data_IF_978814509974
#
_entry.id   IF_978814509974
#
_cell.length_a   1.000
_cell.length_b   1.000
_cell.length_c   1.000
_cell.angle_alpha   90.00
_cell.angle_beta   90.00
_cell.angle_gamma   90.00
#
_symmetry.space_group_name_H-M   'P 1'
#
loop_
_entity.id
_entity.type
_entity.pdbx_description
1 polymer ?
#
# COMPACT_ATOMS: atom_id res chain seq x y z
N UNK A 1 1.02 9.70 -16.70
CA UNK A 1 -0.37 10.28 -16.57
C UNK A 1 -0.09 11.05 -17.82
N UNK A 2 1.22 11.89 -18.04
CA UNK A 2 0.96 12.41 -19.35
C UNK A 2 1.04 11.73 -21.03
N UNK A 3 2.23 11.10 -20.39
CA UNK A 3 2.02 10.19 -21.69
C UNK A 3 1.05 9.25 -22.13
N UNK A 4 0.09 9.22 -21.37
CA UNK A 4 -1.57 8.27 -21.58
C UNK A 4 -2.05 9.30 -22.21
N UNK A 5 -2.14 10.51 -21.64
CA UNK A 5 -2.97 11.82 -22.03
C UNK A 5 -2.48 12.16 -24.08
N UNK A 6 -1.19 12.03 -23.82
CA UNK A 6 -0.33 12.53 -25.25
C UNK A 6 -0.97 11.18 -26.14
N UNK A 7 -0.51 9.72 -25.88
CA UNK A 7 -1.07 8.53 -26.53
C UNK A 7 -3.00 8.71 -26.70
N UNK A 8 -3.45 9.07 -26.00
CA UNK A 8 -5.07 9.54 -26.35
C UNK A 8 -5.25 10.43 -27.07
N UNK A 9 -4.83 12.09 -26.95
CA UNK A 9 -4.86 13.22 -27.47
C UNK A 9 -4.06 13.76 -28.64
N UNK A 10 -2.82 13.11 -28.51
CA UNK A 10 -1.88 13.61 -29.57
C UNK A 10 -1.19 14.85 -28.50
N UNK A 11 -1.62 15.37 -27.64
CA UNK A 11 -1.07 16.57 -26.39
C UNK A 11 -0.47 16.12 -25.65
N UNK A 12 0.64 17.23 -24.98
CA UNK A 12 1.20 16.69 -23.42
C UNK A 12 0.37 18.35 -22.86
N UNK A 13 0.46 18.27 -21.37
CA UNK A 13 -0.47 18.95 -20.59
C UNK A 13 1.13 19.40 -19.64
N UNK A 14 0.68 20.61 -18.74
CA UNK A 14 1.86 21.03 -17.83
C UNK A 14 1.31 20.44 -16.60
N UNK A 15 2.28 19.25 -15.98
CA UNK A 15 2.05 18.91 -14.39
C UNK A 15 2.89 20.05 -13.31
N UNK A 16 2.13 20.07 -12.52
CA UNK A 16 2.92 20.34 -11.40
C UNK A 16 2.53 20.12 -9.77
N UNK A 17 3.63 19.69 -8.89
CA UNK A 17 2.94 19.26 -8.02
C UNK A 17 3.71 19.94 -6.56
N UNK A 18 2.73 20.21 -5.80
CA UNK A 18 3.43 21.13 -4.21
C UNK A 18 3.98 20.00 -3.55
N UNK A 19 4.99 19.92 -3.11
CA UNK A 19 5.97 19.32 -2.25
C UNK A 19 5.56 19.29 -1.05
N UNK A 20 5.17 20.26 -0.34
CA UNK A 20 4.81 20.13 1.11
C UNK A 20 3.15 19.60 0.84
N UNK A 21 2.10 19.72 0.38
CA UNK A 21 1.10 18.84 -0.14
C UNK A 21 1.83 17.51 -0.20
N UNK A 22 2.32 17.04 -1.54
CA UNK A 22 2.62 15.70 -1.52
C UNK A 22 3.47 15.13 -0.30
N UNK A 23 3.96 16.06 0.96
CA UNK A 23 4.39 15.18 1.83
C UNK A 23 3.22 15.33 3.15
N UNK A 24 1.91 15.94 3.44
CA UNK A 24 1.02 15.98 3.79
C UNK A 24 0.15 14.45 3.66
N UNK A 25 0.14 14.53 1.70
CA UNK A 25 -0.64 13.34 1.30
C UNK A 25 0.12 11.72 2.33
N UNK A 26 1.56 11.94 2.31
CA UNK A 26 1.80 10.22 3.20
C UNK A 26 1.28 10.53 4.39
N UNK A 27 0.21 11.41 4.92
CA UNK A 27 -0.25 10.93 6.29
C UNK A 27 -1.74 11.46 6.26
N UNK A 28 -2.50 11.01 4.66
CA UNK A 28 -3.62 11.67 4.30
C UNK A 28 -4.75 11.61 5.51
N UNK A 29 -5.00 10.00 5.84
CA UNK A 29 -5.63 9.15 6.98
C UNK A 29 -5.52 10.15 8.46
N UNK A 30 -4.15 11.54 8.20
CA UNK A 30 -4.44 11.91 9.89
C UNK A 30 -5.50 12.82 9.58
N UNK A 31 -5.46 13.76 8.66
CA UNK A 31 -6.44 14.56 8.11
C UNK A 31 -7.43 14.76 8.20
N UNK A 32 -8.07 13.35 7.87
CA UNK A 32 -9.39 12.76 8.07
C UNK A 32 -10.88 13.02 9.51
N UNK A 33 -11.61 13.71 8.64
CA UNK A 33 -12.52 13.51 9.86
C UNK A 33 -13.98 13.39 9.44
N UNK A 34 -14.84 12.38 10.04
CA UNK A 34 -16.19 12.40 9.43
C UNK A 34 -17.10 13.30 10.37
N UNK A 35 -18.07 14.07 10.07
CA UNK A 35 -18.65 15.25 10.54
C UNK A 35 -18.00 16.05 11.41
N UNK A 36 -17.08 16.38 11.39
CA UNK A 36 -16.27 17.48 11.83
C UNK A 36 -15.13 16.61 12.62
N UNK A 37 -15.28 15.39 13.25
CA UNK A 37 -14.69 14.27 14.00
C UNK A 37 -13.63 13.57 13.78
N UNK A 38 -12.12 13.86 14.05
CA UNK A 38 -11.18 13.22 13.80
C UNK A 38 -11.67 11.34 13.48
N UNK A 39 -11.41 10.64 12.71
CA UNK A 39 -11.25 9.42 12.45
C UNK A 39 -10.56 8.73 13.38
N UNK A 40 -10.92 7.78 14.28
CA UNK A 40 -9.65 7.21 15.50
C UNK A 40 -8.53 6.59 14.21
N UNK A 41 -7.57 6.53 15.05
CA UNK A 41 -6.73 5.61 14.19
C UNK A 41 -6.61 3.94 14.43
N UNK A 42 -7.35 3.55 15.25
CA UNK A 42 -7.76 2.01 16.17
C UNK A 42 -6.19 1.23 16.36
N UNK A 43 -5.27 1.45 16.49
CA UNK A 43 -3.88 1.54 16.77
C UNK A 43 -4.31 0.51 18.28
N UNK A 44 -3.58 -0.86 18.19
CA UNK A 44 -3.71 -1.75 18.94
C UNK A 44 -2.65 -1.42 20.49
N UNK A 45 -3.21 -1.59 21.41
CA UNK A 45 -2.41 -1.07 23.11
C UNK A 45 -1.34 -1.71 22.85
N UNK A 46 -1.08 -2.93 22.25
CA UNK A 46 -0.28 -3.92 22.43
C UNK A 46 0.83 -3.77 20.87
N UNK A 47 0.33 -3.00 20.13
CA UNK A 47 1.45 -3.17 19.34
C UNK A 47 2.51 -1.95 19.36
N UNK A 48 3.98 -2.60 18.76
CA UNK A 48 5.22 -1.39 19.31
C UNK A 48 6.28 -1.99 19.64
N UNK A 49 6.99 -1.40 19.87
CA UNK A 49 8.69 -1.49 19.88
C UNK A 49 8.87 -1.63 21.20
N UNK A 50 9.94 -2.84 21.97
CA UNK A 50 9.64 -3.43 23.18
C UNK A 50 11.45 -3.63 23.53
N UNK A 51 11.95 -3.55 24.74
CA UNK A 51 13.46 -4.26 25.22
C UNK A 51 13.21 -5.68 24.78
N UNK A 52 14.25 -6.04 24.15
CA UNK A 52 14.47 -7.87 24.34
C UNK A 52 15.74 -7.85 25.33
N UNK A 53 16.06 -9.16 25.52
CA UNK A 53 17.47 -9.42 25.62
C UNK A 53 18.38 -9.21 25.55
N UNK A 54 19.82 -8.82 25.78
CA UNK A 54 20.81 -8.54 25.35
C UNK A 54 20.78 -7.18 24.82
N UNK A 55 19.90 -6.24 25.05
CA UNK A 55 20.01 -4.64 24.94
C UNK A 55 19.42 -4.84 23.79
N UNK A 56 19.02 -5.60 22.80
CA UNK A 56 18.30 -6.08 21.70
C UNK A 56 16.84 -5.24 21.55
N UNK A 57 15.75 -4.85 20.70
CA UNK A 57 14.50 -4.34 20.57
C UNK A 57 13.76 -5.87 19.47
N UNK A 58 12.33 -5.67 19.79
CA UNK A 58 11.56 -6.56 19.16
C UNK A 58 10.14 -5.78 18.65
N UNK A 59 9.44 -5.61 17.84
CA UNK A 59 8.63 -5.38 16.82
C UNK A 59 7.74 -5.95 16.77
N UNK A 60 6.47 -5.85 17.64
CA UNK A 60 5.36 -6.60 17.26
C UNK A 60 3.97 -6.25 16.75
N UNK A 61 3.66 -6.43 15.60
CA UNK A 61 2.46 -5.64 14.41
C UNK A 61 1.18 -6.27 15.20
N UNK A 62 0.53 -5.31 16.33
CA UNK A 62 -1.22 -6.31 16.28
C UNK A 62 -2.47 -5.24 15.95
N UNK A 63 -2.10 -4.82 14.86
CA UNK A 63 -3.23 -4.18 14.33
C UNK A 63 -4.77 -5.21 13.75
N UNK A 64 -4.40 -6.36 13.33
CA UNK A 64 -5.46 -7.19 12.62
C UNK A 64 -5.69 -8.29 14.32
N UNK A 65 -6.97 -8.37 14.32
CA UNK A 65 -7.19 -9.61 15.56
C UNK A 65 -6.56 -11.07 15.24
N UNK A 66 -5.98 -11.43 14.20
CA UNK A 66 -5.48 -12.64 14.17
C UNK A 66 -3.97 -12.65 14.58
N UNK A 67 -3.23 -11.60 14.08
CA UNK A 67 -1.74 -11.25 14.78
C UNK A 67 -1.69 -11.04 16.13
N UNK A 68 -2.46 -10.11 16.82
CA UNK A 68 -2.71 -9.99 18.09
C UNK A 68 -2.67 -11.35 18.91
N UNK A 69 -3.77 -11.85 18.71
CA UNK A 69 -3.70 -13.43 19.23
C UNK A 69 -2.53 -14.38 19.00
N UNK A 70 -1.67 -14.27 17.86
CA UNK A 70 -0.82 -15.00 17.53
C UNK A 70 0.50 -14.57 18.66
N UNK A 71 0.65 -13.40 18.69
CA UNK A 71 1.50 -12.86 19.42
C UNK A 71 1.60 -13.12 21.12
N UNK A 72 0.37 -12.97 21.44
CA UNK A 72 -0.04 -13.18 23.27
C UNK A 72 -0.02 -14.22 23.22
N UNK A 73 -0.04 -15.27 22.14
CA UNK A 73 -0.10 -16.88 22.35
C UNK A 73 0.98 -16.83 22.77
N UNK A 74 2.13 -16.41 21.73
CA UNK A 74 4.02 -17.13 21.90
C UNK A 74 4.30 -16.12 23.26
N UNK A 75 3.96 -15.51 23.76
CA UNK A 75 4.25 -14.47 25.25
C UNK A 75 3.81 -15.20 26.17
N UNK A 76 2.57 -16.18 25.84
CA UNK A 76 1.82 -16.66 27.26
C UNK A 76 1.03 -15.41 28.24
N UNK A 77 1.16 -14.39 27.34
CA UNK A 77 0.16 -13.39 28.56
C UNK A 77 -1.22 -12.86 27.79
N UNK A 78 -1.76 -11.97 28.68
CA UNK A 78 -2.84 -11.10 28.33
C UNK A 78 -2.68 -9.95 27.71
N UNK A 79 -3.46 -9.54 27.10
CA UNK A 79 -3.52 -8.24 26.03
C UNK A 79 -3.21 -6.90 26.79
N UNK A 80 -2.15 -6.61 27.55
CA UNK A 80 -1.63 -6.10 28.94
C UNK A 80 -0.31 -5.19 28.20
N UNK A 81 -0.08 -3.89 27.85
CA UNK A 81 1.31 -3.57 27.36
C UNK A 81 1.97 -3.96 28.52
N UNK A 82 2.17 -3.97 29.82
CA UNK A 82 3.29 -3.85 30.81
C UNK A 82 3.64 -5.54 30.80
N UNK A 83 2.93 -6.55 30.74
CA UNK A 83 2.39 -7.90 30.88
C UNK A 83 3.23 -8.34 29.34
N UNK A 84 2.79 -8.03 28.16
CA UNK A 84 3.84 -8.21 26.94
C UNK A 84 5.94 -7.10 27.35
N UNK A 85 5.63 -6.19 28.11
CA UNK A 85 6.68 -5.69 28.10
C UNK A 85 7.82 -6.32 29.15
N UNK A 86 7.19 -7.07 29.92
CA UNK A 86 7.77 -8.23 31.12
C UNK A 86 7.95 -9.41 30.07
N UNK A 87 7.27 -9.75 29.47
CA UNK A 87 7.52 -11.08 28.74
C UNK A 87 8.61 -11.03 27.80
N UNK A 88 8.83 -10.27 26.53
CA UNK A 88 9.62 -9.48 25.94
C UNK A 88 10.93 -9.68 26.39
N UNK A 89 11.18 -9.13 27.37
CA UNK A 89 11.89 -8.51 28.06
C UNK A 89 13.18 -10.07 28.16
N UNK A 90 12.29 -11.22 28.40
CA UNK A 90 12.50 -12.45 28.63
C UNK A 90 13.15 -13.33 27.45
N UNK A 91 12.46 -13.03 26.58
CA UNK A 91 13.30 -13.49 25.06
C UNK A 91 14.72 -12.83 24.41
N UNK A 92 15.02 -13.80 23.71
CA UNK A 92 16.28 -13.17 22.80
C UNK A 92 15.48 -12.86 21.31
N UNK A 93 15.64 -11.62 20.76
CA UNK A 93 14.79 -10.91 19.81
C UNK A 93 14.20 -11.67 18.66
N UNK A 94 15.74 -12.29 18.27
CA UNK A 94 15.45 -13.13 16.73
C UNK A 94 14.43 -14.33 17.11
N UNK A 95 14.80 -15.05 18.55
CA UNK A 95 13.81 -16.44 18.21
C UNK A 95 12.46 -15.65 19.00
N UNK A 96 12.13 -14.66 19.35
CA UNK A 96 10.80 -13.73 19.30
C UNK A 96 10.38 -13.90 18.33
N UNK A 97 11.39 -13.28 17.05
CA UNK A 97 10.71 -12.91 15.82
C UNK A 97 10.17 -14.07 14.96
N UNK A 98 11.11 -15.71 14.99
CA UNK A 98 10.92 -16.46 14.35
C UNK A 98 9.62 -17.64 14.92
N UNK A 99 9.33 -17.48 16.38
CA UNK A 99 8.19 -17.88 17.00
C UNK A 99 6.67 -16.98 16.52
N UNK A 100 6.77 -15.94 16.47
CA UNK A 100 5.58 -14.90 16.32
C UNK A 100 5.08 -15.23 14.92
N UNK A 101 6.51 -15.75 13.89
CA UNK A 101 6.13 -15.66 12.48
C UNK A 101 5.88 -16.98 12.17
N UNK A 102 6.29 -18.18 12.97
CA UNK A 102 5.80 -19.72 13.04
C UNK A 102 4.64 -19.97 13.47
N UNK A 103 3.79 -18.94 14.28
CA UNK A 103 2.47 -18.53 15.28
C UNK A 103 1.70 -18.13 13.70
N UNK A 104 2.27 -17.65 12.68
CA UNK A 104 1.11 -17.09 11.61
C UNK A 104 0.38 -15.33 12.05
N UNK A 105 1.80 -14.87 13.59
CA UNK A 105 1.52 -12.98 13.48
C UNK A 105 2.43 -12.56 13.09
N UNK A 106 2.88 -11.15 12.61
CA UNK A 106 3.48 -10.64 12.43
C UNK A 106 4.33 -9.46 13.19
N UNK A 107 5.94 -9.23 12.90
CA UNK A 107 6.75 -8.44 14.01
C UNK A 107 8.16 -8.63 13.38
N UNK A 108 9.22 -8.43 14.31
CA UNK A 108 10.56 -8.71 13.73
C UNK A 108 11.40 -8.03 14.78
N UNK A 109 12.77 -8.71 15.04
CA UNK A 109 14.01 -7.99 15.01
C UNK A 109 14.64 -6.64 15.16
N UNK A 110 14.49 -5.78 15.57
CA UNK A 110 14.97 -4.50 15.25
C UNK A 110 16.51 -4.40 14.80
N UNK A 111 17.24 -4.72 13.58
CA UNK A 111 18.20 -4.66 13.00
C UNK A 111 18.87 -3.37 12.54
N UNK A 112 20.23 -3.11 12.75
CA UNK A 112 21.23 -2.03 12.27
C UNK A 112 20.74 -2.55 10.45
N UNK A 113 20.77 -1.15 9.56
CA UNK A 113 20.88 -1.16 8.56
C UNK A 113 22.28 -2.29 7.82
N UNK A 114 23.21 -2.22 8.69
CA UNK A 114 24.86 -3.33 8.58
C UNK A 114 23.98 -4.66 8.85
N UNK A 115 23.36 -4.70 9.81
CA UNK A 115 22.87 -6.38 9.80
C UNK A 115 21.82 -6.72 9.10
N UNK A 116 21.05 -6.00 8.57
CA UNK A 116 20.18 -5.95 7.52
C UNK A 116 20.59 -6.47 5.80
N UNK A 117 21.87 -5.58 5.81
CA UNK A 117 22.69 -5.45 4.44
C UNK A 117 23.40 -6.93 4.58
N UNK A 118 23.73 -7.58 5.58
CA UNK A 118 23.75 -8.97 5.95
C UNK A 118 22.77 -10.07 5.74
N UNK A 119 21.74 -9.71 5.92
CA UNK A 119 20.47 -10.40 6.04
C UNK A 119 20.58 -11.25 4.53
N UNK A 120 20.37 -12.63 4.81
CA UNK A 120 20.23 -13.45 3.35
C UNK A 120 18.82 -12.41 2.59
N UNK A 121 18.06 -12.14 2.98
CA UNK A 121 17.04 -11.33 2.80
C UNK A 121 16.99 -10.21 2.24
N UNK A 122 17.98 -9.26 2.73
CA UNK A 122 18.56 -8.06 2.48
C UNK A 122 19.38 -7.74 1.16
N UNK A 123 20.46 -9.25 1.02
CA UNK A 123 21.18 -9.68 -0.04
C UNK A 123 20.48 -9.75 -1.06
N UNK A 124 19.62 -10.78 -0.97
CA UNK A 124 18.62 -10.90 -2.40
C UNK A 124 17.60 -10.15 -3.03
N UNK A 125 17.13 -8.83 -1.88
CA UNK A 125 17.14 -7.33 -2.74
C UNK A 125 18.16 -6.70 -3.68
N UNK A 126 19.12 -6.59 -2.94
CA UNK A 126 20.32 -5.79 -3.30
C UNK A 126 20.76 -5.54 -4.46
N UNK A 127 20.59 -6.56 -5.81
CA UNK A 127 20.40 -6.30 -6.78
C UNK A 127 19.32 -6.33 -7.76
N UNK A 128 17.90 -6.42 -6.99
CA UNK A 128 16.85 -6.23 -7.91
C UNK A 128 16.75 -4.64 -8.01
N UNK A 129 15.98 -3.90 -9.33
CA UNK A 129 15.42 -2.82 -9.30
C UNK A 129 14.46 -2.45 -8.05
N UNK A 130 14.33 -1.15 -8.05
CA UNK A 130 12.87 -0.58 -7.50
C UNK A 130 11.71 -1.11 -7.72
N UNK A 131 11.38 -1.56 -9.18
CA UNK A 131 10.10 -2.11 -9.72
C UNK A 131 11.18 -2.88 -10.94
N UNK A 132 10.20 -3.41 -11.01
CA UNK A 132 10.16 -4.20 -12.12
C UNK A 132 9.06 -4.16 -13.31
N UNK A 133 9.22 -4.11 -14.58
CA UNK A 133 8.00 -4.27 -15.44
C UNK A 133 8.30 -5.00 -16.57
N UNK A 134 7.26 -6.16 -16.40
CA UNK A 134 8.27 -7.35 -17.43
C UNK A 134 6.93 -7.71 -18.28
N UNK A 135 7.58 -7.91 -19.51
CA UNK A 135 6.07 -8.38 -20.45
C UNK A 135 6.11 -9.90 -20.30
N UNK A 136 4.98 -10.56 -19.92
CA UNK A 136 4.35 -11.68 -19.30
C UNK A 136 3.85 -12.41 -20.58
N UNK A 137 3.37 -12.04 -21.36
CA UNK A 137 2.44 -12.90 -22.74
C UNK A 137 2.43 -11.64 -23.70
N UNK A 138 2.32 -12.42 -25.19
CA UNK A 138 2.02 -11.46 -26.25
C UNK A 138 0.64 -11.65 -26.30
N UNK A 139 -0.04 -10.13 -26.85
CA UNK A 139 -0.99 -9.81 -27.26
C UNK A 139 -1.08 -8.84 -28.41
N UNK A 140 -1.91 -8.78 -29.42
CA UNK A 140 -2.15 -7.37 -29.77
C UNK A 140 -1.94 -5.88 -29.51
N UNK A 141 -1.31 -5.21 -29.88
CA UNK A 141 -1.97 -3.48 -29.04
C UNK A 141 -3.06 -3.55 -29.09
N UNK A 142 -3.50 -3.02 -27.62
CA UNK A 142 -4.88 -2.06 -27.56
C UNK A 142 -4.61 -0.69 -27.19
N UNK A 143 -5.78 0.26 -28.24
CA UNK A 143 -5.72 1.70 -27.63
C UNK A 143 -6.71 1.54 -25.98
N UNK A 144 -5.81 2.59 -26.10
CA UNK A 144 -6.87 3.07 -24.68
C UNK A 144 -8.13 3.44 -24.97
N UNK A 145 -8.96 2.74 -24.40
CA UNK A 145 -10.87 3.64 -24.31
C UNK A 145 -10.92 4.70 -24.44
N UNK A 146 -11.81 5.70 -25.06
CA UNK A 146 -11.91 6.56 -25.21
C UNK A 146 -12.39 7.69 -24.44
N UNK A 147 -12.16 8.59 -23.84
CA UNK A 147 -12.65 9.56 -22.46
C UNK A 147 -11.86 10.97 -22.41
N UNK A 148 -12.21 11.42 -21.42
CA UNK A 148 -11.56 12.99 -21.13
C UNK A 148 -10.26 13.15 -20.46
N UNK A 149 -9.67 11.96 -19.52
CA UNK A 149 -8.98 11.89 -18.32
C UNK A 149 -8.31 10.58 -18.65
N UNK A 150 -6.86 10.57 -18.46
CA UNK A 150 -5.93 9.88 -19.08
C UNK A 150 -6.07 8.69 -18.80
N UNK A 151 -6.87 8.04 -17.55
CA UNK A 151 -7.63 6.63 -17.37
C UNK A 151 -8.89 6.46 -17.63
N UNK A 152 -10.18 7.36 -18.72
CA UNK A 152 -10.88 7.17 -18.35
C UNK A 152 -11.38 5.81 -19.50
N UNK A 153 -12.23 4.72 -18.68
CA UNK A 153 -12.55 3.91 -19.47
C UNK A 153 -11.49 2.68 -19.23
N UNK A 154 -10.47 2.72 -18.34
CA UNK A 154 -9.44 1.83 -17.84
C UNK A 154 -10.39 1.38 -16.63
N UNK A 155 -10.35 -0.28 -16.38
CA UNK A 155 -11.04 -0.76 -15.76
C UNK A 155 -9.81 -1.47 -14.56
N UNK A 156 -10.08 -1.40 -13.30
CA UNK A 156 -8.83 -1.89 -12.73
C UNK A 156 -9.38 -2.39 -11.29
N UNK A 157 -9.33 -3.69 -10.98
CA UNK A 157 -9.44 -4.95 -9.97
C UNK A 157 -8.85 -4.38 -9.07
N UNK A 158 -9.04 -4.14 -7.62
CA UNK A 158 -8.14 -3.80 -6.43
C UNK A 158 -8.54 -4.63 -5.93
N UNK A 159 -7.95 -5.63 -5.69
CA UNK A 159 -7.64 -7.07 -4.07
C UNK A 159 -6.38 -6.50 -3.47
N UNK A 160 -6.48 -5.28 -2.97
CA UNK A 160 -5.16 -5.14 -2.43
C UNK A 160 -5.85 -4.70 -0.57
N UNK A 161 -5.23 -4.16 0.74
CA UNK A 161 -5.48 -3.95 1.59
C UNK A 161 -4.81 -3.15 2.06
N UNK A 162 -4.57 -2.78 3.20
CA UNK A 162 -4.23 -1.07 4.34
C UNK A 162 -3.56 0.08 3.50
N UNK A 163 -2.93 -0.01 2.65
CA UNK A 163 -2.28 1.14 2.50
C UNK A 163 -1.47 1.51 1.14
N UNK A 164 -0.83 0.72 1.05
CA UNK A 164 0.06 0.82 -0.36
C UNK A 164 -0.85 0.43 -1.38
N UNK A 165 -0.99 -1.04 -1.37
CA UNK A 165 -2.37 -0.94 -2.98
C UNK A 165 -2.93 0.14 -2.97
N UNK A 166 -4.06 -0.13 -1.81
CA UNK A 166 -5.12 0.82 -1.97
C UNK A 166 -4.95 2.34 -2.50
N UNK A 167 -3.94 2.98 -1.74
CA UNK A 167 -3.14 4.35 -2.57
C UNK A 167 -3.32 4.05 -4.19
N UNK A 168 -2.70 2.91 -4.51
CA UNK A 168 -2.22 2.56 -6.33
C UNK A 168 -3.52 2.76 -7.12
N UNK A 169 -4.58 2.63 -6.41
CA UNK A 169 -5.98 2.26 -6.86
C UNK A 169 -6.54 3.78 -6.68
N UNK A 170 -6.44 4.16 -5.63
CA UNK A 170 -7.14 5.53 -5.47
C UNK A 170 -6.02 6.66 -6.24
N UNK A 171 -4.87 6.22 -6.56
CA UNK A 171 -4.20 6.87 -7.60
C UNK A 171 -4.70 7.13 -9.27
N UNK A 172 -5.06 5.58 -9.49
CA UNK A 172 -5.68 5.49 -10.64
C UNK A 172 -6.77 6.09 -10.86
N UNK A 173 -7.58 6.10 -10.03
CA UNK A 173 -9.32 6.30 -9.67
C UNK A 173 -9.23 8.05 -9.92
N UNK A 174 -7.84 8.74 -9.68
CA UNK A 174 -8.15 10.10 -9.55
C UNK A 174 -7.60 10.96 -10.90
N UNK A 175 -7.44 10.01 -11.88
CA UNK A 175 -7.25 10.09 -12.97
C UNK A 175 -8.22 9.27 -13.92
N UNK A 176 -9.14 8.93 -13.74
CA UNK A 176 -10.28 8.55 -14.87
C UNK A 176 -10.48 7.34 -14.49
N UNK A 177 -9.64 6.45 -14.33
CA UNK A 177 -10.09 4.84 -13.86
C UNK A 177 -11.65 4.47 -13.38
N UNK A 178 -11.90 3.83 -13.24
CA UNK A 178 -13.14 2.69 -12.81
C UNK A 178 -12.54 1.54 -12.04
N UNK A 179 -12.09 1.92 -11.07
CA UNK A 179 -11.90 1.11 -9.84
C UNK A 179 -13.00 0.20 -9.13
N UNK A 180 -12.71 -1.08 -9.22
CA UNK A 180 -13.31 -1.96 -8.13
C UNK A 180 -12.80 -2.78 -7.06
N UNK A 181 -13.15 -2.66 -6.05
CA UNK A 181 -12.49 -3.04 -4.94
C UNK A 181 -13.05 -4.27 -4.29
N UNK A 182 -12.26 -5.02 -4.14
CA UNK A 182 -13.03 -6.49 -3.91
C UNK A 182 -12.24 -7.30 -2.91
N UNK A 183 -13.20 -7.76 -1.71
CA UNK A 183 -12.34 -7.66 -0.81
C UNK A 183 -13.27 -9.05 0.27
N UNK A 184 -12.90 -9.87 0.96
CA UNK A 184 -13.93 -11.01 1.61
C UNK A 184 -14.22 -10.23 2.88
N UNK A 185 -15.54 -10.56 3.31
CA UNK A 185 -16.37 -10.17 4.21
C UNK A 185 -15.59 -10.52 5.69
N UNK A 186 -15.41 -12.06 5.67
CA UNK A 186 -14.08 -12.37 6.72
C UNK A 186 -13.54 -11.64 6.71
N UNK A 187 -12.34 -10.83 6.03
CA UNK A 187 -11.21 -9.95 6.33
C UNK A 187 -11.60 -8.97 7.38
N UNK A 188 -10.71 -8.61 8.29
CA UNK A 188 -10.54 -7.69 9.56
C UNK A 188 -10.44 -6.33 8.41
N UNK A 189 -11.51 -5.40 8.99
CA UNK A 189 -10.71 -3.87 8.52
C UNK A 189 -10.21 -3.30 9.30
N UNK A 190 -9.00 -1.92 8.76
CA UNK A 190 -9.11 -0.80 9.40
C UNK A 190 -9.66 0.32 9.68
N UNK A 191 -10.67 0.69 9.57
CA UNK A 191 -11.71 1.56 9.33
C UNK A 191 -11.24 3.11 8.87
N UNK A 192 -10.40 3.96 9.16
CA UNK A 192 -9.64 5.04 8.52
C UNK A 192 -9.09 5.03 7.51
N UNK A 193 -8.04 3.79 7.64
CA UNK A 193 -7.35 3.41 5.93
C UNK A 193 -8.39 3.33 4.99
N UNK A 194 -9.62 2.69 5.32
CA UNK A 194 -10.55 2.15 4.16
C UNK A 194 -11.16 3.49 3.71
N UNK A 195 -11.66 4.56 4.68
CA UNK A 195 -12.19 5.40 4.34
C UNK A 195 -11.07 6.77 3.33
N UNK A 196 -9.87 6.55 4.20
CA UNK A 196 -8.95 7.73 3.16
C UNK A 196 -8.36 6.61 1.70
N UNK A 197 -8.65 5.82 1.55
CA UNK A 197 -8.16 4.88 0.48
C UNK A 197 -9.52 4.50 -0.71
N UNK A 198 -10.22 4.91 -0.22
CA UNK A 198 -11.66 4.65 -0.75
C UNK A 198 -12.40 5.36 -2.11
N UNK A 199 -11.32 6.49 -2.01
CA UNK A 199 -12.06 7.22 -2.29
C UNK A 199 -11.61 6.93 -4.23
N UNK A 200 -13.06 7.17 -5.13
CA UNK A 200 -13.08 7.03 -6.46
C UNK A 200 -13.30 5.31 -6.56
N UNK A 201 -13.81 4.58 -5.74
CA UNK A 201 -13.57 2.87 -6.18
C UNK A 201 -15.38 2.77 -5.37
N UNK A 202 -15.89 1.59 -6.38
CA UNK A 202 -16.61 0.79 -6.00
C UNK A 202 -16.04 0.01 -4.67
N UNK A 203 -16.74 -0.78 -4.54
CA UNK A 203 -17.05 -2.32 -3.64
C UNK A 203 -17.54 -3.12 -3.11
N UNK A 204 -16.91 -4.06 -3.66
CA UNK A 204 -17.95 -5.27 -3.35
C UNK A 204 -17.12 -6.48 -2.30
N UNK A 205 -18.02 -7.35 -1.85
CA UNK A 205 -17.42 -8.60 -1.07
C UNK A 205 -17.42 -9.76 -2.60
N UNK A 206 -16.17 -10.37 -2.52
CA UNK A 206 -16.24 -12.00 -2.76
C UNK A 206 -15.63 -12.92 -1.99
N UNK A 207 -15.85 -14.15 -1.37
CA UNK A 207 -14.91 -14.79 -0.84
C UNK A 207 -14.83 -15.89 -1.37
N UNK A 208 -13.14 -15.80 -1.91
CA UNK A 208 -12.18 -16.59 -2.83
C UNK A 208 -12.07 -18.14 -2.11
N UNK A 209 -12.94 -17.94 -0.87
CA UNK A 209 -12.78 -19.92 -0.45
C UNK A 209 -14.28 -20.24 -1.25
N UNK A 210 -15.69 -20.14 -1.90
CA UNK A 210 -16.09 -20.40 -2.69
C UNK A 210 -16.41 -20.06 -3.54
N UNK A 211 -16.47 -21.04 -4.36
CA UNK A 211 -16.09 -21.59 -6.23
C UNK A 211 -16.80 -20.69 -6.61
N UNK A 212 -18.16 -20.17 -6.65
CA UNK A 212 -18.82 -19.48 -7.36
C UNK A 212 -18.37 -17.71 -6.93
N UNK A 213 -18.11 -17.63 -5.98
CA UNK A 213 -17.40 -16.12 -6.09
C UNK A 213 -15.81 -16.36 -6.79
N UNK A 214 -15.33 -16.94 -6.87
CA UNK A 214 -14.11 -17.09 -7.83
C UNK A 214 -14.35 -17.03 -9.47
N UNK A 215 -15.36 -17.98 -9.41
CA UNK A 215 -16.13 -17.52 -11.07
C UNK A 215 -16.45 -16.49 -11.46
N UNK A 216 -16.87 -15.42 -10.41
CA UNK A 216 -17.36 -14.35 -10.78
C UNK A 216 -16.32 -13.07 -10.35
N UNK A 217 -15.02 -13.74 -9.64
CA UNK A 217 -14.08 -12.73 -10.03
C UNK A 217 -13.45 -13.11 -11.36
N UNK A 218 -13.52 -14.34 -12.09
CA UNK A 218 -12.74 -14.93 -13.38
C UNK A 218 -13.58 -14.17 -14.35
N UNK A 219 -15.10 -13.74 -14.20
CA UNK A 219 -15.46 -12.71 -14.69
C UNK A 219 -15.54 -11.57 -15.16
N UNK A 220 -15.14 -11.26 -14.00
CA UNK A 220 -15.04 -9.69 -13.84
C UNK A 220 -13.38 -9.52 -14.30
N UNK A 221 -12.00 -9.96 -13.73
CA UNK A 221 -10.84 -10.12 -14.81
C UNK A 221 -10.88 -9.58 -16.61
N UNK A 222 -11.74 -10.76 -16.62
CA UNK A 222 -12.05 -10.80 -18.54
C UNK A 222 -12.43 -9.66 -18.96
N UNK A 223 -13.35 -8.48 -18.73
CA UNK A 223 -13.11 -7.40 -18.68
C UNK A 223 -12.65 -6.28 -17.76
N UNK A 224 -11.66 -6.69 -17.29
CA UNK A 224 -10.43 -5.57 -16.37
C UNK A 224 -9.48 -5.54 -17.67
N UNK A 225 -8.62 -3.91 -17.10
CA UNK A 225 -7.75 -3.92 -17.73
C UNK A 225 -5.82 -3.80 -16.64
N UNK A 226 -6.45 -3.49 -15.42
CA UNK A 226 -5.77 -3.91 -14.38
C UNK A 226 -6.02 -5.03 -13.17
N UNK A 227 -4.93 -5.59 -13.04
CA UNK A 227 -5.59 -6.49 -12.06
C UNK A 227 -4.33 -6.17 -10.53
N UNK A 228 -4.39 -5.59 -9.62
CA UNK A 228 -3.92 -5.08 -8.68
C UNK A 228 -3.89 -5.66 -7.36
N UNK A 229 -2.85 -6.59 -6.75
CA UNK A 229 -3.17 -7.06 -5.77
C UNK A 229 -1.97 -7.26 -5.13
N UNK A 230 -2.05 -7.27 -3.44
CA UNK A 230 -1.01 -7.39 -2.36
C UNK A 230 -1.24 -8.28 -1.23
N UNK A 231 -1.63 -9.66 -1.75
CA UNK A 231 -1.63 -10.78 -0.97
C UNK A 231 -0.23 -11.00 -1.00
N UNK A 232 0.49 -12.05 0.08
CA UNK A 232 1.91 -12.77 0.05
C UNK A 232 1.79 -13.62 -1.30
N UNK A 233 3.14 -14.05 -2.20
CA UNK A 233 3.36 -15.10 -2.95
C UNK A 233 2.47 -16.14 -3.31
N UNK A 234 1.65 -16.60 -3.93
CA UNK A 234 1.14 -17.90 -4.15
C UNK A 234 -0.66 -18.00 -3.22
N UNK A 235 -0.50 -16.93 -2.87
CA UNK A 235 -2.53 -16.88 -2.49
C UNK A 235 -3.29 -16.84 -3.08
N UNK A 236 -3.50 -16.03 -4.19
CA UNK A 236 -3.94 -15.88 -5.25
C UNK A 236 -4.21 -17.04 -6.63
N UNK A 237 -2.34 -17.21 -6.67
CA UNK A 237 -1.98 -18.33 -7.64
C UNK A 237 -2.59 -19.54 -7.22
N UNK A 238 -2.79 -20.10 -5.96
CA UNK A 238 -3.37 -21.48 -5.98
C UNK A 238 -4.33 -21.48 -5.82
N UNK A 239 -5.02 -20.62 -6.64
CA UNK A 239 -6.86 -20.11 -6.71
C UNK A 239 -6.52 -19.85 -8.23
N UNK A 240 -5.99 -20.11 -9.05
CA UNK A 240 -6.13 -19.92 -10.57
C UNK A 240 -5.97 -18.36 -10.88
N UNK A 241 -5.38 -17.35 -9.90
CA UNK A 241 -5.21 -15.93 -10.17
C UNK A 241 -3.33 -15.58 -10.85
N UNK A 242 -2.29 -16.59 -10.87
CA UNK A 242 -1.11 -16.29 -11.40
C UNK A 242 -1.19 -15.53 -11.90
N UNK A 243 0.15 -14.82 -12.35
CA UNK A 243 0.13 -13.45 -13.10
C UNK A 243 -0.26 -14.01 -14.92
N UNK A 244 0.43 -15.06 -15.35
CA UNK A 244 0.52 -16.24 -16.75
C UNK A 244 -0.85 -16.55 -17.17
N UNK A 245 -1.68 -17.04 -15.55
CA UNK A 245 -3.15 -17.29 -15.71
C UNK A 245 -3.91 -16.15 -15.86
N UNK A 246 -3.88 -15.28 -15.49
CA UNK A 246 -4.58 -13.74 -15.61
C UNK A 246 -4.34 -13.38 -17.15
N UNK A 247 -2.90 -13.71 -18.00
CA UNK A 247 -2.40 -13.27 -19.35
C UNK A 247 -3.35 -13.88 -19.92
N UNK A 248 -3.82 -15.16 -19.86
CA UNK A 248 -4.35 -16.18 -20.35
C UNK A 248 -5.77 -15.91 -20.52
N UNK A 249 -6.68 -15.49 -19.39
CA UNK A 249 -7.55 -15.51 -18.95
C UNK A 249 -8.32 -13.75 -19.71
N UNK A 250 -7.01 -12.94 -19.81
CA UNK A 250 -7.65 -11.70 -20.13
C UNK A 250 -5.78 -11.29 -21.28
N UNK A 251 -5.79 -11.69 -22.42
CA UNK A 251 -4.96 -10.89 -22.85
C UNK A 251 -4.70 -9.50 -23.33
N UNK A 252 -3.67 -8.81 -22.93
CA UNK A 252 -3.38 -7.49 -23.09
C UNK A 252 -3.44 -6.80 -21.27
N UNK A 253 -3.48 -8.12 -20.30
CA UNK A 253 -3.83 -7.48 -19.02
C UNK A 253 -3.00 -6.82 -18.22
N UNK A 254 -2.54 -5.71 -17.30
CA UNK A 254 -1.70 -5.08 -16.75
C UNK A 254 -1.66 -6.05 -15.25
N UNK A 255 -0.96 -7.06 -14.77
CA UNK A 255 -0.87 -7.09 -13.20
C UNK A 255 0.27 -6.54 -12.68
N UNK A 256 -0.58 -6.08 -11.49
CA UNK A 256 0.17 -5.40 -10.46
C UNK A 256 0.06 -5.53 -9.07
N UNK A 257 1.88 -6.27 -8.59
CA UNK A 257 1.84 -7.13 -7.91
C UNK A 257 2.84 -6.70 -6.57
N UNK A 258 1.99 -6.08 -5.58
CA UNK A 258 2.96 -6.16 -4.41
C UNK A 258 2.95 -7.22 -3.27
N UNK A 259 4.18 -7.15 -2.70
CA UNK A 259 4.62 -8.10 -1.68
C UNK A 259 5.44 -7.21 -0.34
N UNK A 260 5.67 -7.79 0.93
CA UNK A 260 6.31 -7.19 1.59
C UNK A 260 8.24 -6.72 1.42
N UNK A 261 8.72 -8.30 1.12
CA UNK A 261 9.87 -8.67 0.92
C UNK A 261 10.70 -8.70 0.32
N UNK A 262 9.97 -8.84 -1.10
CA UNK A 262 9.96 -9.19 -3.16
C UNK A 262 9.80 -10.52 -2.84
N UNK A 263 9.37 -10.54 -4.15
CA UNK A 263 9.27 -12.22 -5.06
C UNK A 263 10.70 -13.35 -4.64
N UNK A 264 11.96 -12.66 -4.00
CA UNK A 264 13.01 -13.47 -4.15
C UNK A 264 13.56 -13.39 -2.62
N UNK A 265 14.39 -14.05 -2.52
CA UNK A 265 15.14 -14.38 -1.07
C UNK A 265 13.87 -15.35 -0.37
N UNK A 266 14.75 -15.57 1.20
CA UNK A 266 14.15 -16.66 1.71
C UNK A 266 12.45 -15.90 2.34
N UNK A 267 12.48 -14.78 2.35
CA UNK A 267 11.28 -13.84 3.29
C UNK A 267 10.19 -14.00 2.18
N UNK A 268 10.39 -14.74 0.84
CA UNK A 268 9.52 -13.92 -0.78
C UNK A 268 7.92 -14.27 0.47
N UNK A 269 7.48 -15.43 1.04
CA UNK A 269 6.08 -15.75 1.30
C UNK A 269 5.80 -14.71 2.91
N UNK A 270 6.86 -14.25 3.66
CA UNK A 270 6.80 -13.61 4.70
C UNK A 270 5.87 -12.73 5.19
N UNK A 271 5.14 -12.66 6.05
CA UNK A 271 4.43 -11.02 5.93
C UNK A 271 5.09 -10.06 6.53
N UNK A 272 4.27 -9.09 5.95
CA UNK A 272 5.39 -7.70 6.29
C UNK A 272 4.38 -6.90 6.40
N UNK A 273 4.90 -5.45 6.90
CA UNK A 273 4.42 -4.13 6.85
C UNK A 273 4.94 -3.06 6.99
N UNK A 274 4.68 -1.81 6.33
CA UNK A 274 5.43 -0.62 6.70
C UNK A 274 6.31 -1.05 7.88
N UNK A 275 5.72 -0.60 8.68
CA UNK A 275 6.25 -0.80 10.12
C UNK A 275 7.26 -1.98 10.69
N UNK A 276 7.03 -3.10 10.25
CA UNK A 276 7.79 -4.38 10.15
C UNK A 276 8.95 -4.06 8.98
N UNK A 277 8.93 -3.88 8.02
CA UNK A 277 9.84 -3.71 6.96
C UNK A 277 10.96 -2.43 7.84
N UNK A 278 10.79 -1.31 8.01
CA UNK A 278 11.06 -0.15 8.84
C UNK A 278 11.88 -0.96 9.72
N UNK A 279 11.27 -1.80 10.94
CA UNK A 279 11.97 -2.82 11.53
C UNK A 279 13.40 -3.66 11.16
N UNK A 280 12.74 -4.33 10.46
CA UNK A 280 14.11 -5.51 9.99
C UNK A 280 14.93 -5.01 9.41
N UNK A 281 15.01 -3.94 8.28
CA UNK A 281 15.92 -3.19 7.42
C UNK A 281 16.34 -2.33 7.80
N UNK A 282 16.60 -2.16 9.30
CA UNK A 282 17.71 -0.91 9.89
C UNK A 282 16.87 0.13 10.09
N UNK A 283 15.91 1.20 9.64
CA UNK A 283 15.28 1.94 9.53
C UNK A 283 14.59 2.53 10.49
N UNK A 284 14.39 1.42 11.65
CA UNK A 284 13.47 2.07 12.85
C UNK A 284 14.61 2.34 14.12
N UNK A 285 16.10 1.74 13.79
CA UNK A 285 17.12 2.11 14.52
C UNK A 285 17.79 3.52 14.55
N UNK A 286 18.07 3.51 13.03
CA UNK A 286 18.74 4.60 12.71
C UNK A 286 17.91 5.89 12.86
N UNK A 287 16.29 5.71 12.89
CA UNK A 287 15.36 6.57 13.20
C UNK A 287 15.75 6.87 14.34
N UNK A 288 15.60 6.04 15.13
CA UNK A 288 16.01 6.26 17.04
C UNK A 288 17.34 7.20 17.20
N UNK A 289 18.33 6.89 16.60
CA UNK A 289 20.08 7.52 17.00
C UNK A 289 19.89 8.74 16.24
N UNK A 290 18.95 9.29 15.24
CA UNK A 290 19.11 10.33 14.28
C UNK A 290 17.90 11.38 15.02
N UNK A 291 17.21 10.79 15.48
CA UNK A 291 15.84 11.92 16.34
C UNK A 291 15.12 10.80 17.25
N UNK A 292 15.75 11.03 18.54
CA UNK A 292 15.76 10.19 19.77
C UNK A 292 14.13 10.68 20.10
N UNK A 293 13.34 9.77 20.79
CA UNK A 293 12.46 10.41 21.47
C UNK A 293 12.01 10.46 22.70
N UNK A 294 10.93 11.12 23.21
CA UNK A 294 11.66 11.08 25.04
C UNK A 294 11.73 10.16 25.60
N UNK A 295 11.43 8.56 25.23
CA UNK A 295 12.62 7.52 25.65
C UNK A 295 13.18 6.75 24.54
N UNK A 296 14.62 6.94 24.96
CA UNK A 296 15.89 6.40 24.17
C UNK A 296 15.07 4.93 24.03
N UNK A 297 15.50 4.71 22.09
CA UNK A 297 14.79 3.36 22.02
C UNK A 297 14.55 3.43 20.02
N UNK A 298 14.32 2.58 19.51
CA UNK A 298 13.84 2.54 18.23
C UNK A 298 12.69 3.39 18.15
N UNK A 299 12.73 4.47 16.73
CA UNK A 299 11.46 5.13 16.11
C UNK A 299 11.27 4.58 14.85
N UNK A 300 9.95 4.88 14.67
CA UNK A 300 9.44 4.82 13.35
C UNK A 300 9.68 5.97 12.47
N UNK A 301 9.31 6.21 10.97
CA UNK A 301 8.91 7.52 10.80
C UNK A 301 7.78 7.96 11.04
N UNK A 302 7.30 8.91 11.36
CA UNK A 302 6.41 9.80 11.69
C UNK A 302 5.43 9.50 10.80
N UNK A 303 5.23 9.38 9.59
CA UNK A 303 4.25 8.77 8.56
C UNK A 303 4.75 7.14 7.83
N UNK A 304 3.42 6.58 7.12
CA UNK A 304 3.79 5.22 6.55
C UNK A 304 4.46 5.53 5.24
N UNK A 305 5.68 6.47 5.16
CA UNK A 305 6.32 6.28 3.94
C UNK A 305 6.77 5.79 2.76
N UNK A 306 6.84 4.16 3.57
CA UNK A 306 7.02 2.96 2.55
C UNK A 306 5.94 2.73 1.77
N UNK A 307 4.57 2.53 2.34
CA UNK A 307 3.34 1.95 2.21
C UNK A 307 2.89 3.42 0.95
N UNK A 308 2.79 4.82 1.46
CA UNK A 308 2.32 5.34 0.53
C UNK A 308 2.82 5.81 -0.66
N UNK A 309 4.23 5.67 -0.79
CA UNK A 309 5.59 5.65 -1.41
C UNK A 309 5.20 4.43 -2.52
N UNK A 310 5.36 3.51 -2.06
CA UNK A 310 5.01 1.98 -2.87
C UNK A 310 4.13 1.84 -3.86
N UNK A 311 2.83 2.36 -3.29
CA UNK A 311 1.17 2.65 -3.80
C UNK A 311 1.52 3.70 -5.23
N UNK A 312 2.16 4.77 -4.12
CA UNK A 312 2.37 5.83 -5.33
C UNK A 312 3.20 4.96 -6.71
N UNK A 313 4.28 4.52 -6.53
CA UNK A 313 5.10 3.44 -7.34
C UNK A 313 4.26 2.57 -8.29
N UNK A 314 3.46 2.08 -7.66
CA UNK A 314 2.49 0.84 -8.08
C UNK A 314 1.96 1.78 -9.17
N UNK A 315 1.30 3.00 -8.95
CA UNK A 315 0.27 3.45 -10.10
C UNK A 315 1.07 4.02 -11.08
N UNK A 316 1.95 4.25 -10.74
CA UNK A 316 3.61 4.20 -12.10
C UNK A 316 3.42 3.57 -12.83
N UNK A 317 3.94 2.52 -12.10
CA UNK A 317 4.32 1.32 -12.79
C UNK A 317 3.03 0.68 -13.74
N UNK A 318 1.81 0.69 -13.16
CA UNK A 318 0.49 0.50 -13.85
C UNK A 318 0.48 1.28 -15.15
N UNK A 319 0.64 2.82 -15.27
CA UNK A 319 0.61 3.29 -16.44
C UNK A 319 1.60 3.20 -17.07
N UNK A 320 2.66 3.37 -16.96
CA UNK A 320 3.74 2.78 -17.69
C UNK A 320 3.52 1.65 -18.37
N UNK A 321 2.86 0.32 -17.91
CA UNK A 321 2.64 -1.01 -18.32
C UNK A 321 1.49 -0.62 -19.94
N UNK A 322 0.63 0.29 -19.33
CA UNK A 322 -0.86 0.63 -19.97
C UNK A 322 -0.04 1.18 -21.22
N UNK A 323 0.38 2.03 -21.23
CA UNK A 323 1.66 3.05 -22.17
C UNK A 323 2.14 1.81 -22.98
N UNK A 324 2.91 0.90 -22.61
CA UNK A 324 3.78 -0.38 -23.23
C UNK A 324 2.39 -0.89 -23.92
N UNK A 325 1.59 -1.77 -23.39
CA UNK A 325 0.37 -2.42 -23.65
C UNK A 325 -0.14 -1.33 -24.98
N UNK A 326 -0.49 -0.02 -24.75
CA UNK A 326 -1.38 0.39 -25.83
C UNK A 326 -0.07 0.32 -27.12
N UNK A 327 1.01 0.74 -27.47
CA UNK A 327 2.11 0.94 -28.71
C UNK A 327 2.52 -0.13 -28.98
N UNK A 328 2.97 -1.31 -27.64
CA UNK A 328 4.10 -2.63 -27.91
C UNK A 328 2.56 -4.40 -27.96
N UNK A 329 1.42 -3.88 -27.34
CA UNK A 329 0.97 -4.91 -27.13
C UNK A 329 1.29 -5.75 -26.01
N UNK A 330 0.59 -6.56 -25.64
CA UNK A 330 1.30 -7.79 -24.08
C UNK A 330 0.70 -7.69 -23.19
N UNK A 331 0.49 -8.74 -22.48
CA UNK A 331 0.11 -8.53 -21.42
C UNK A 331 1.50 -8.44 -19.90
N UNK A 332 1.41 -7.31 -18.99
CA UNK A 332 2.55 -6.85 -18.39
C UNK A 332 2.50 -7.30 -16.82
N UNK A 333 3.40 -7.57 -16.10
CA UNK A 333 3.67 -7.99 -14.68
C UNK A 333 4.24 -6.64 -14.12
N UNK A 334 3.88 -5.89 -13.35
CA UNK A 334 4.45 -5.03 -12.57
C UNK A 334 5.09 -5.70 -11.10
N UNK A 335 6.14 -5.94 -10.69
CA UNK A 335 6.39 -6.16 -9.12
C UNK A 335 7.43 -4.83 -8.41
N UNK A 336 6.78 -4.87 -6.97
CA UNK A 336 7.06 -4.26 -6.16
C UNK A 336 7.18 -4.30 -4.77
N UNK A 337 8.23 -4.14 -4.16
CA UNK A 337 8.14 -4.67 -2.23
C UNK A 337 7.88 -3.18 -1.56
N UNK A 338 7.99 -3.05 -0.52
CA UNK A 338 7.97 -2.44 0.50
C UNK A 338 9.45 -2.35 1.07
N UNK A 339 10.22 -4.00 1.09
CA UNK A 339 11.62 -3.93 1.55
C UNK A 339 12.30 -3.25 0.07
N UNK A 340 12.01 -3.20 -1.21
CA UNK A 340 12.73 -2.29 -1.83
C UNK A 340 12.46 -0.97 -1.77
N UNK A 341 11.57 -0.51 -1.79
CA UNK A 341 11.17 0.84 -1.65
C UNK A 341 11.74 1.78 0.04
N UNK A 342 11.73 1.19 1.12
CA UNK A 342 12.41 1.25 1.88
C UNK A 342 13.91 1.12 1.36
N UNK A 343 14.73 0.16 1.00
CA UNK A 343 15.70 0.11 0.21
C UNK A 343 16.08 1.88 -0.26
N UNK A 344 15.24 1.62 -1.46
CA UNK A 344 15.46 3.06 -2.30
C UNK A 344 15.49 4.63 -1.31
N UNK A 345 14.43 4.48 -0.26
CA UNK A 345 14.55 5.59 0.69
C UNK A 345 15.65 5.69 1.02
N UNK A 346 16.16 4.82 1.76
CA UNK A 346 17.40 4.87 2.66
C UNK A 346 18.83 5.49 1.80
N UNK A 347 19.14 5.17 0.37
CA UNK A 347 19.60 5.65 -0.63
C UNK A 347 19.71 6.73 -1.06
N UNK A 348 18.43 7.38 -0.76
CA UNK A 348 18.12 9.29 -1.07
C UNK A 348 19.54 10.05 -0.25
N UNK A 349 19.56 9.15 0.81
CA UNK A 349 20.54 10.27 2.32
C UNK A 349 19.55 10.53 2.89
N UNK A 350 20.29 11.58 4.51
CA UNK A 350 19.90 11.49 5.45
C UNK A 350 19.95 13.39 4.88
N UNK A 351 19.33 14.19 5.51
CA UNK A 351 19.47 15.38 5.36
C UNK A 351 20.35 15.44 6.92
N UNK A 352 20.72 16.32 7.11
CA UNK A 352 21.62 16.73 8.43
C UNK A 352 20.81 17.21 9.52
N UNK A 353 20.52 16.81 11.29
CA UNK A 353 19.85 17.10 12.02
C UNK A 353 19.97 18.55 12.35
N UNK A 354 20.86 19.15 11.81
CA UNK A 354 21.04 20.65 12.13
C UNK A 354 20.45 21.44 11.30
N UNK A 355 20.28 21.37 9.84
CA UNK A 355 19.12 21.01 9.07
C UNK A 355 17.48 21.42 9.08
N UNK A 356 17.23 20.55 9.87
CA UNK A 356 15.84 20.29 10.20
C UNK A 356 15.24 21.07 11.40
N UNK A 357 16.28 21.85 11.83
CA UNK A 357 16.06 22.72 13.31
C UNK A 357 14.65 23.58 13.50
N UNK A 358 14.58 24.83 11.94
CA UNK A 358 13.61 25.14 11.35
C UNK A 358 12.23 24.86 10.75
N UNK A 359 12.60 23.30 10.74
CA UNK A 359 11.62 22.84 9.51
C UNK A 359 10.15 22.95 10.61
N UNK A 360 8.93 23.17 10.11
CA UNK A 360 7.91 22.98 10.67
C UNK A 360 7.77 21.30 11.23
N UNK A 361 7.52 21.16 11.86
CA UNK A 361 6.68 19.37 12.01
C UNK A 361 5.10 19.17 11.60
N UNK A 362 4.50 20.44 11.68
CA UNK A 362 3.41 20.75 11.30
C UNK A 362 2.67 21.50 10.19
N UNK A 363 1.84 21.10 9.50
CA UNK A 363 1.21 21.82 8.18
C UNK A 363 0.33 23.25 9.12
N UNK A 364 0.43 24.20 8.84
CA UNK A 364 -0.97 25.56 8.95
C UNK A 364 -1.72 25.08 8.35
N UNK A 365 -3.14 25.51 9.90
CA UNK A 365 -4.48 25.56 9.23
C UNK A 365 -4.59 26.19 7.90
N UNK A 366 -3.96 26.43 7.87
CA UNK A 366 -4.44 27.80 6.02
C UNK A 366 -3.83 26.75 4.79
N UNK A 367 -2.69 25.79 5.31
CA UNK A 367 -2.42 25.25 4.26
C UNK A 367 -3.23 24.18 3.91
N UNK A 368 -3.72 23.37 5.14
CA UNK A 368 -4.27 22.27 5.34
C UNK A 368 -5.81 22.75 4.76
N UNK A 369 -6.43 23.76 4.78
CA UNK A 369 -7.45 24.59 4.24
C UNK A 369 -7.62 24.21 2.89
N UNK A 370 -6.47 24.60 2.23
CA UNK A 370 -6.28 24.68 0.88
C UNK A 370 -6.57 23.70 -0.04
N UNK A 371 -5.67 22.56 0.91
CA UNK A 371 -5.38 21.39 0.21
C UNK A 371 -6.74 20.18 0.65
N UNK A 372 -8.16 20.62 1.57
CA UNK A 372 -8.85 20.28 1.76
C UNK A 372 -9.88 19.94 0.89
N UNK A 373 -10.77 19.11 0.77
CA UNK A 373 -12.03 18.58 -0.23
C UNK A 373 -13.35 18.16 1.20
N UNK A 374 -14.23 18.31 0.48
CA UNK A 374 -15.23 17.74 1.43
C UNK A 374 -16.18 16.80 0.55
N UNK A 375 -16.47 15.62 0.67
CA UNK A 375 -17.54 14.19 0.18
C UNK A 375 -18.16 13.90 1.03
N UNK A 376 -19.75 14.34 0.23
CA UNK A 376 -21.10 13.40 0.75
C UNK A 376 -20.63 11.77 0.57
N UNK A 377 -20.89 10.96 1.68
CA UNK A 377 -20.45 9.72 1.95
C UNK A 377 -21.85 8.77 2.29
N UNK A 378 -21.65 7.15 2.08
CA UNK A 378 -23.01 6.59 2.50
C UNK A 378 -22.50 6.95 3.97
N UNK A 379 -21.63 7.09 5.34
CA UNK A 379 -21.93 6.97 6.12
C UNK A 379 -21.41 8.03 6.45
N UNK A 380 -21.78 9.70 5.77
CA UNK A 380 -21.73 11.01 6.41
C UNK A 380 -20.63 11.57 5.74
N UNK A 381 -20.67 12.77 6.26
CA UNK A 381 -20.02 13.95 5.34
C UNK A 381 -18.44 13.86 5.68
N UNK A 382 -17.78 13.44 4.94
CA UNK A 382 -15.72 13.50 5.01
C UNK A 382 -15.46 14.50 4.56
N UNK A 383 -14.62 15.13 5.01
CA UNK A 383 -13.58 16.06 4.97
C UNK A 383 -12.07 15.47 4.70
N UNK A 384 -11.14 15.77 4.20
CA UNK A 384 -10.26 14.48 3.39
C UNK A 384 -9.17 15.67 2.56
N UNK A 385 -7.94 15.30 2.13
CA UNK A 385 -6.94 16.03 1.77
C UNK A 385 -7.31 15.58 0.03
N UNK A 386 -7.18 16.58 -0.87
CA UNK A 386 -7.64 16.73 -2.40
C UNK A 386 -6.10 16.15 -2.65
N UNK A 387 -6.51 15.78 -4.23
CA UNK A 387 -5.39 14.60 -5.27
C UNK A 387 -4.28 16.12 -5.17
N UNK A 388 -2.92 15.34 -5.26
CA UNK A 388 -1.76 16.46 -5.11
C UNK A 388 -1.50 16.69 -6.85
N UNK A 389 -1.41 15.65 -7.81
CA UNK A 389 -0.94 15.90 -9.09
C UNK A 389 -1.88 17.11 -9.66
N UNK A 390 -1.50 18.50 -10.10
CA UNK A 390 -1.88 19.55 -10.81
C UNK A 390 -1.71 18.81 -11.79
N UNK A 391 -2.74 18.55 -13.16
CA UNK A 391 -2.49 18.57 -14.50
C UNK A 391 -3.64 19.94 -15.16
N UNK A 392 -2.64 20.38 -16.14
CA UNK A 392 -3.67 21.87 -16.74
C UNK A 392 -4.83 21.69 -17.45
N UNK A 393 -4.78 20.24 -18.31
CA UNK A 393 -6.07 20.02 -19.08
C UNK A 393 -6.86 19.17 -18.25
N UNK A 394 -6.44 18.33 -17.61
CA UNK A 394 -7.34 16.73 -16.87
C UNK A 394 -6.76 16.69 -15.25
N UNK A 395 -7.26 18.52 -14.53
CA UNK A 395 -7.27 18.05 -13.12
C UNK A 395 -8.15 16.90 -12.36
N UNK A 396 -6.56 16.13 -11.56
CA UNK A 396 -7.25 14.93 -10.60
C UNK A 396 -8.07 15.16 -9.86
N UNK A 397 -9.03 14.47 -10.02
CA UNK A 397 -10.08 14.11 -9.46
C UNK A 397 -11.27 12.52 -8.80
N UNK A 398 -11.79 12.50 -7.80
CA UNK A 398 -12.49 11.11 -7.40
C UNK A 398 -14.10 11.76 -7.72
N UNK A 399 -14.50 11.08 -9.08
CA UNK A 399 -15.71 10.75 -9.47
C UNK A 399 -17.05 10.44 -8.27
N UNK A 400 -16.25 9.51 -7.54
CA UNK A 400 -17.32 8.38 -6.48
C UNK A 400 -16.15 8.70 -5.11
N UNK A 401 -17.79 8.72 -4.67
CA UNK A 401 -17.32 8.88 -2.61
C UNK A 401 -16.53 7.65 -2.07
N UNK A 402 -15.73 7.71 -0.79
CA UNK A 402 -15.53 6.57 -0.15
C UNK A 402 -16.85 5.94 0.41
N UNK A 403 -16.91 4.44 0.37
CA UNK A 403 -17.61 3.88 0.57
C UNK A 403 -17.28 2.55 1.34
N UNK A 404 -18.75 1.62 2.67
CA UNK A 404 -18.22 0.77 3.27
C UNK A 404 -17.92 -0.23 2.37
N UNK A 405 -17.13 -0.98 2.80
CA UNK A 405 -16.79 -2.02 2.35
C UNK A 405 -17.69 -3.30 1.90
N UNK A 406 -17.37 -4.07 0.75
CA UNK A 406 -19.11 -4.32 0.20
C UNK A 406 -20.28 -4.19 0.05
N UNK A 407 -20.20 -2.66 -0.12
CA UNK A 407 -21.66 -1.73 -0.54
C UNK A 407 -22.14 -2.08 -1.98
N UNK A 408 -21.26 -2.40 -3.09
CA UNK A 408 -21.69 -2.92 -4.34
C UNK A 408 -21.61 -3.82 -4.38
N UNK A 409 -22.68 -4.28 -5.76
CA UNK A 409 -22.62 -5.94 -6.38
C UNK A 409 -21.07 -5.75 -6.65
N UNK A 410 -20.66 -7.22 -6.97
CA UNK A 410 -18.98 -7.17 -7.66
C UNK A 410 -19.52 -7.09 -9.59
N UNK A 411 -19.83 -6.16 -9.77
CA UNK A 411 -20.00 -6.45 -10.88
C UNK A 411 -19.64 -5.22 -12.04
N UNK A 412 -19.35 -5.03 -12.60
CA UNK A 412 -18.94 -4.09 -13.63
C UNK A 412 -19.98 -2.99 -14.04
N UNK A 413 -20.25 -1.14 -13.72
CA UNK A 413 -21.10 -0.34 -14.40
C UNK A 413 -21.01 -0.94 -16.04
N UNK A 414 -22.21 -0.60 -16.28
CA UNK A 414 -22.27 -0.39 -17.66
C UNK A 414 -21.69 0.64 -18.25
N UNK A 415 -21.13 0.44 -19.28
CA UNK A 415 -20.64 1.72 -20.02
C UNK A 415 -21.30 2.28 -20.55
N UNK A 416 -21.10 4.00 -19.84
CA UNK A 416 -22.20 4.66 -20.75
C UNK A 416 -21.54 4.76 -22.38
N UNK A 417 -22.74 5.05 -23.03
CA UNK A 417 -21.85 5.18 -24.59
C UNK A 417 -21.67 6.79 -24.93
#
# INVERSE_FOLDING_TARGET
>A
MNDLWELRTGRRQKIAINTRQATASLRSGTYLKMEDTPVPNGRNVVMGTYPAKHGRWSYIHCNFPNHRAAALKVLGVAEDRDAVTKAIAQWDALELEEAIIAAGGAGGMVRTMAEWAQHPQGMAIAGLPLMEIVKIADSPAEPLPKGERPLSGVRVLDLTRVIAGPTCARTLAEHGAEVLKITGKHLPSLGRQEYDTGHGKLSAHLDLREAKDVEILRGLVRKADVFSQGYRPGTLGNRGFTPEALAQLRPGIVVVSLCAFSHAGPWASRRGFDTVVQTVSGITHRQGEVFPGAVPGPQFYPVSAIDFLTGYLMAFGASVALARRTREGGSWLVRISLAQVGRWLVQRGEVPAAELTNVAKEFTPEELERWKMTSNTPVGRLQHLAPVVQMSETPAYWDKPTVPLGYHQPVWPAQTS
#
